data_IF_923445787856
#
_entry.id   IF_923445787856
#
_cell.length_a   1.000
_cell.length_b   1.000
_cell.length_c   1.000
_cell.angle_alpha   90.00
_cell.angle_beta   90.00
_cell.angle_gamma   90.00
#
_symmetry.space_group_name_H-M   'P 1'
#
loop_
_entity.id
_entity.type
_entity.pdbx_description
1 polymer ?
#
# COMPACT_ATOMS: atom_id res chain seq x y z
N UNK A 1 -13.54 -17.21 3.65
CA UNK A 1 -14.54 -16.60 2.79
C UNK A 1 -14.01 -15.85 2.43
N UNK A 2 -13.08 -15.28 1.91
CA UNK A 2 -13.00 -13.77 0.95
C UNK A 2 -13.90 -12.85 0.46
N UNK A 3 -13.81 -11.78 0.64
CA UNK A 3 -14.76 -11.09 -0.21
C UNK A 3 -14.12 -10.23 -0.83
N UNK A 4 -15.24 -9.88 -2.12
CA UNK A 4 -14.05 -10.26 -3.43
C UNK A 4 -15.43 -9.27 -4.33
N UNK A 5 -15.96 -8.32 -3.69
CA UNK A 5 -16.89 -7.60 -4.75
C UNK A 5 -15.94 -6.51 -4.98
N UNK A 6 -14.92 -6.13 -4.86
CA UNK A 6 -14.12 -4.37 -4.80
C UNK A 6 -13.23 -4.94 -5.75
N UNK A 7 -12.69 -6.10 -5.67
CA UNK A 7 -11.08 -6.58 -5.98
C UNK A 7 -10.89 -6.75 -7.35
N UNK A 8 -11.86 -6.72 -8.46
CA UNK A 8 -11.79 -6.30 -9.35
C UNK A 8 -12.26 -4.52 -9.98
N UNK A 9 -12.46 -3.66 -8.98
CA UNK A 9 -12.98 -2.69 -9.40
C UNK A 9 -11.58 -1.22 -9.19
N UNK A 10 -11.66 -0.63 -10.64
CA UNK A 10 -9.96 0.61 -10.67
C UNK A 10 -10.54 1.58 -9.95
N UNK A 11 -12.06 1.98 -9.69
CA UNK A 11 -12.27 3.10 -8.70
C UNK A 11 -12.40 2.81 -7.16
N UNK A 12 -11.59 1.78 -7.02
CA UNK A 12 -11.36 1.63 -5.48
C UNK A 12 -10.23 1.98 -5.42
N UNK A 13 -9.83 2.62 -4.06
CA UNK A 13 -8.77 2.34 -3.56
C UNK A 13 -8.46 0.81 -2.53
N UNK A 14 -7.17 0.47 -3.43
CA UNK A 14 -6.63 -1.01 -2.64
C UNK A 14 -5.48 -0.84 -1.41
N UNK A 15 -5.79 -0.89 0.07
CA UNK A 15 -5.22 -0.78 0.82
C UNK A 15 -4.49 -2.55 0.92
N UNK A 16 -2.90 -2.39 0.78
CA UNK A 16 -2.45 -3.61 1.24
C UNK A 16 -1.59 -3.64 2.65
N UNK A 17 -2.33 -4.55 3.67
CA UNK A 17 -1.54 -4.91 4.42
C UNK A 17 -0.49 -5.48 4.63
N UNK A 18 0.43 -5.04 5.47
CA UNK A 18 1.89 -6.05 6.17
C UNK A 18 2.11 -5.70 7.66
N UNK A 19 2.78 -6.65 8.36
CA UNK A 19 3.05 -6.98 9.42
C UNK A 19 4.92 -6.22 9.99
N UNK A 20 5.28 -5.15 10.46
CA UNK A 20 6.58 -5.03 10.63
C UNK A 20 7.49 -5.89 11.42
N UNK A 21 6.71 -6.52 12.48
CA UNK A 21 6.95 -8.08 13.27
C UNK A 21 7.57 -9.08 12.20
N UNK A 22 6.95 -9.40 11.30
CA UNK A 22 7.49 -9.89 10.32
C UNK A 22 8.78 -9.95 9.87
N UNK A 23 9.87 -10.81 9.34
CA UNK A 23 10.73 -10.81 8.06
C UNK A 23 10.50 -10.31 7.31
N UNK A 24 11.97 -9.36 7.15
CA UNK A 24 11.96 -8.60 5.56
C UNK A 24 10.93 -9.68 4.28
N UNK A 25 11.67 -10.68 4.59
CA UNK A 25 11.16 -11.70 3.33
C UNK A 25 9.55 -11.90 3.34
N UNK A 26 9.54 -12.01 4.70
CA UNK A 26 8.07 -12.51 4.48
C UNK A 26 7.18 -10.97 4.11
N UNK A 27 7.57 -10.10 4.78
CA UNK A 27 6.74 -8.61 4.32
C UNK A 27 6.39 -8.44 2.67
N UNK A 28 8.00 -8.66 2.64
CA UNK A 28 7.95 -8.64 0.94
C UNK A 28 7.07 -9.69 0.06
N UNK A 29 7.07 -10.92 0.17
CA UNK A 29 6.27 -12.17 -0.09
C UNK A 29 5.14 -11.70 0.11
N UNK A 30 4.41 -11.34 1.16
CA UNK A 30 3.12 -10.24 1.16
C UNK A 30 2.83 -10.17 0.26
N UNK A 31 3.46 -8.14 0.36
CA UNK A 31 3.10 -6.89 -0.84
C UNK A 31 3.01 -8.09 -2.11
N UNK A 32 3.73 -8.64 -2.54
CA UNK A 32 3.78 -9.20 -3.66
C UNK A 32 2.77 -10.17 -4.36
N UNK A 33 2.24 -10.93 -3.41
CA UNK A 33 1.16 -12.04 -3.78
C UNK A 33 0.15 -11.03 -3.46
N UNK A 34 -0.44 -10.21 -2.85
CA UNK A 34 -1.30 -9.20 -2.86
C UNK A 34 -1.53 -9.12 -3.77
N UNK A 35 -0.44 -7.80 -4.37
CA UNK A 35 -0.29 -6.99 -5.83
C UNK A 35 -0.47 -7.70 -6.95
N UNK A 36 -0.15 -9.19 -6.85
CA UNK A 36 -0.30 -10.27 -8.22
C UNK A 36 -1.59 -10.37 -8.01
N UNK A 37 -2.13 -11.20 -6.80
CA UNK A 37 -3.63 -11.13 -6.99
C UNK A 37 -4.50 -10.45 -6.92
N UNK A 38 -4.18 -9.06 -6.94
CA UNK A 38 -4.95 -7.81 -7.37
C UNK A 38 -5.35 -7.66 -8.93
N UNK A 39 -3.99 -7.76 -9.61
CA UNK A 39 -3.57 -7.36 -10.86
C UNK A 39 -4.64 -8.66 -11.38
N UNK A 40 -4.62 -9.89 -10.98
CA UNK A 40 -5.08 -11.03 -11.46
C UNK A 40 -6.44 -11.45 -11.62
N UNK A 41 -7.23 -10.12 -10.97
CA UNK A 41 -8.38 -9.89 -10.72
C UNK A 41 -9.13 -8.71 -11.68
N UNK A 42 -8.07 -7.64 -12.03
CA UNK A 42 -8.67 -6.32 -12.75
C UNK A 42 -7.69 -6.64 -14.20
N UNK A 43 -8.52 -6.52 -14.91
CA UNK A 43 -8.29 -6.94 -16.87
C UNK A 43 -7.80 -5.51 -16.94
N UNK A 44 -6.99 -5.59 -18.10
CA UNK A 44 -6.02 -4.31 -18.41
C UNK A 44 -7.18 -3.67 -19.31
N UNK A 45 -7.73 -2.17 -19.21
CA UNK A 45 -9.01 -1.13 -19.78
C UNK A 45 -7.81 -0.31 -20.63
N UNK A 46 -8.37 -0.76 -22.16
CA UNK A 46 -8.07 0.17 -22.94
C UNK A 46 -8.52 1.74 -23.14
N UNK A 47 -7.68 2.69 -23.45
CA UNK A 47 -6.60 2.78 -24.02
C UNK A 47 -5.08 2.02 -23.14
N UNK A 48 -4.11 0.94 -23.58
CA UNK A 48 -3.36 0.70 -23.23
C UNK A 48 -2.54 1.92 -23.69
N UNK A 49 -1.37 2.23 -22.28
CA UNK A 49 -0.08 2.96 -22.16
C UNK A 49 1.14 2.36 -22.97
N UNK A 50 2.17 3.17 -22.52
CA UNK A 50 3.30 2.83 -22.72
C UNK A 50 3.88 1.57 -21.55
N UNK A 51 4.51 0.51 -21.75
CA UNK A 51 4.63 -0.89 -21.53
C UNK A 51 3.21 -1.23 -20.99
N UNK A 52 2.49 -1.08 -21.54
CA UNK A 52 1.46 -2.17 -21.51
C UNK A 52 0.03 -1.56 -20.16
N UNK A 53 0.60 -0.23 -19.89
CA UNK A 53 -0.31 0.42 -18.60
C UNK A 53 -1.96 0.79 -18.96
N UNK A 54 -2.74 0.00 -18.10
CA UNK A 54 -4.20 0.54 -18.12
C UNK A 54 -4.26 1.41 -18.50
N UNK A 55 -5.35 2.19 -19.24
CA UNK A 55 -5.85 3.45 -19.53
C UNK A 55 -6.47 3.84 -17.58
N UNK A 56 -6.64 3.00 -16.90
CA UNK A 56 -7.36 2.69 -15.27
C UNK A 56 -6.58 2.04 -15.40
N UNK A 57 -5.60 2.09 -13.93
CA UNK A 57 -4.42 1.17 -13.33
C UNK A 57 -5.06 1.27 -12.10
N UNK A 58 -5.00 0.53 -11.23
CA UNK A 58 -5.32 -0.03 -9.60
C UNK A 58 -4.77 1.12 -9.19
N UNK A 59 -5.56 2.04 -8.22
CA UNK A 59 -4.94 2.63 -7.13
C UNK A 59 -4.23 1.85 -5.77
N UNK A 60 -3.23 1.63 -5.66
CA UNK A 60 -3.24 1.15 -4.67
C UNK A 60 -1.96 1.97 -3.45
N UNK A 61 -1.86 1.28 -2.44
CA UNK A 61 -1.18 1.97 -1.10
C UNK A 61 -1.16 0.87 -0.13
N UNK A 62 0.48 0.77 0.48
CA UNK A 62 0.75 0.38 0.95
C UNK A 62 1.07 0.87 2.91
N UNK A 63 0.36 -0.16 3.60
CA UNK A 63 0.56 -0.23 5.03
C UNK A 63 0.76 -0.80 6.03
N UNK A 64 2.01 -0.30 6.72
CA UNK A 64 2.73 -1.16 7.50
C UNK A 64 2.42 -0.79 8.67
N UNK A 65 1.71 -2.17 9.64
CA UNK A 65 0.98 -2.17 10.85
C UNK A 65 2.22 -2.83 11.62
N UNK A 66 2.06 -2.74 13.73
CA UNK A 66 2.30 -2.76 14.22
C UNK A 66 3.79 -2.14 14.84
N UNK A 67 3.78 -0.53 13.57
CA UNK A 67 4.98 -0.04 14.18
C UNK A 67 5.14 0.36 15.59
N UNK A 68 4.17 0.02 16.54
CA UNK A 68 4.43 0.46 18.21
C UNK A 68 5.17 -0.95 18.64
N UNK A 69 5.59 -2.38 18.13
CA UNK A 69 6.01 -3.73 18.90
C UNK A 69 6.81 -3.70 17.83
N UNK A 70 7.26 -2.85 16.88
CA UNK A 70 8.28 -3.39 15.92
C UNK A 70 9.77 -2.49 16.59
N UNK A 71 10.39 -3.04 15.61
CA UNK A 71 11.85 -1.94 16.33
C UNK A 71 12.04 -0.50 15.22
N UNK A 72 10.85 0.15 15.04
CA UNK A 72 10.59 1.61 14.44
C UNK A 72 11.47 2.67 15.21
N UNK A 73 11.74 3.49 14.43
CA UNK A 73 12.45 4.92 14.77
C UNK A 73 11.20 5.84 15.51
N UNK A 74 11.05 6.25 16.09
CA UNK A 74 9.79 6.99 16.39
C UNK A 74 10.50 8.47 15.99
N UNK A 75 10.00 9.43 15.66
CA UNK A 75 10.09 10.98 15.40
C UNK A 75 9.88 11.72 16.44
N UNK A 76 10.67 11.90 17.30
CA UNK A 76 10.57 12.53 18.47
C UNK A 76 9.55 14.00 18.35
N UNK A 77 9.92 14.90 17.38
CA UNK A 77 9.31 16.19 17.07
C UNK A 77 8.24 16.08 16.25
N UNK A 78 7.52 15.10 15.85
CA UNK A 78 5.86 14.74 15.24
C UNK A 78 5.39 13.70 15.44
N UNK A 79 6.05 12.49 16.08
CA UNK A 79 5.54 11.61 17.43
C UNK A 79 5.29 10.36 15.65
N UNK A 80 5.74 10.54 14.59
CA UNK A 80 5.50 9.60 13.59
C UNK A 80 6.43 8.54 13.82
N UNK A 81 5.99 6.90 13.12
CA UNK A 81 6.48 6.32 13.41
C UNK A 81 7.43 5.61 11.21
N UNK A 82 8.55 5.52 11.74
CA UNK A 82 9.66 5.44 10.42
C UNK A 82 10.18 4.14 10.38
N UNK A 83 10.11 3.34 9.17
CA UNK A 83 10.84 2.19 8.47
C UNK A 83 11.53 2.05 7.57
N UNK A 84 13.04 2.05 7.67
CA UNK A 84 14.02 1.53 6.48
C UNK A 84 13.60 0.86 5.78
N UNK A 85 12.33 -0.68 6.24
CA UNK A 85 12.85 -1.79 5.96
C UNK A 85 11.29 -1.57 4.88
N UNK A 86 10.18 -0.64 5.46
CA UNK A 86 9.08 -0.77 4.78
C UNK A 86 9.64 0.39 3.87
N UNK A 87 10.02 1.17 3.89
CA UNK A 87 10.88 2.15 2.57
C UNK A 87 11.47 1.13 1.61
N UNK A 88 12.49 0.15 2.29
CA UNK A 88 12.64 -0.63 0.91
C UNK A 88 12.40 -2.13 0.46
N UNK A 89 10.62 -2.38 1.24
CA UNK A 89 9.87 -3.09 0.56
C UNK A 89 8.88 -2.11 -0.39
N UNK A 90 8.74 -0.93 -0.30
CA UNK A 90 7.76 0.04 -1.53
C UNK A 90 9.09 0.06 -2.65
N UNK A 91 10.30 -0.06 -2.41
CA UNK A 91 10.64 0.57 -3.35
C UNK A 91 11.04 -0.75 -4.28
N UNK A 92 11.17 -1.77 -3.74
CA UNK A 92 11.50 -2.89 -4.76
C UNK A 92 10.19 -3.27 -5.57
N UNK A 93 8.99 -3.26 -4.86
CA UNK A 93 7.25 -3.05 -5.09
C UNK A 93 6.92 -2.43 -6.32
N UNK A 94 7.62 -0.47 -5.96
CA UNK A 94 7.49 0.15 -7.30
C UNK A 94 8.36 -0.80 -8.66
N UNK A 95 9.45 -1.13 -8.73
CA UNK A 95 10.16 -1.87 -9.30
C UNK A 95 10.02 -2.80 -9.97
N UNK A 96 8.90 -3.56 -9.26
CA UNK A 96 8.40 -4.67 -9.91
C UNK A 96 6.57 -4.49 -10.53
N UNK A 97 6.13 -3.65 -9.92
CA UNK A 97 4.88 -3.17 -10.02
C UNK A 97 4.43 -2.08 -10.81
N UNK A 98 5.37 -1.11 -10.45
CA UNK A 98 4.75 0.43 -10.77
C UNK A 98 4.22 0.73 -12.40
N UNK A 99 4.27 -0.27 -12.88
CA UNK A 99 4.00 -0.01 -14.19
C UNK A 99 2.62 -0.31 -14.41
N UNK A 100 2.48 -1.71 -13.66
CA UNK A 100 0.71 -1.97 -13.97
C UNK A 100 0.32 -1.38 -12.65
N UNK A 101 0.57 -1.05 -11.58
CA UNK A 101 -0.61 -0.12 -10.74
C UNK A 101 0.09 1.29 -10.43
N UNK A 102 -0.95 2.05 -10.03
CA UNK A 102 -0.53 3.29 -9.77
C UNK A 102 -0.35 3.22 -7.82
N UNK A 103 0.92 3.05 -7.23
CA UNK A 103 1.26 2.98 -6.09
C UNK A 103 1.21 4.06 -5.78
N UNK A 104 1.36 4.16 -4.52
CA UNK A 104 1.52 5.54 -3.50
C UNK A 104 2.99 5.58 -3.05
N UNK A 105 3.34 6.93 -2.93
CA UNK A 105 4.74 7.47 -3.23
C UNK A 105 5.02 6.91 -1.76
N UNK A 106 4.60 7.18 -0.83
CA UNK A 106 5.08 6.40 0.53
C UNK A 106 3.99 5.11 1.22
N UNK A 107 5.04 5.03 2.10
CA UNK A 107 4.29 3.68 3.18
C UNK A 107 3.48 4.03 4.34
N UNK A 108 2.36 4.04 4.75
CA UNK A 108 1.63 4.28 6.00
C UNK A 108 2.31 3.07 7.23
N UNK A 109 3.68 3.48 8.10
CA UNK A 109 4.05 3.29 9.02
C UNK A 109 2.86 3.61 10.19
N UNK A 110 2.25 2.43 10.40
CA UNK A 110 1.13 2.62 11.54
C UNK A 110 1.40 1.73 12.56
N UNK A 111 0.66 2.45 14.17
CA UNK A 111 0.07 1.80 15.39
C UNK A 111 -0.93 1.97 15.09
N UNK A 112 -2.12 0.51 15.03
CA UNK A 112 -3.40 0.55 14.55
C UNK A 112 -4.12 1.07 15.68
N UNK A 113 -3.16 0.77 17.24
CA UNK A 113 -4.11 1.22 18.06
C UNK A 113 -4.50 2.64 18.42
N UNK A 114 -3.56 3.25 17.96
CA UNK A 114 -3.97 4.87 18.11
C UNK A 114 -4.45 5.73 16.98
N UNK A 115 -5.86 5.82 17.15
CA UNK A 115 -6.63 6.34 16.15
C UNK A 115 -6.19 7.86 16.07
N UNK A 116 -5.77 8.55 16.92
CA UNK A 116 -5.14 9.95 16.85
C UNK A 116 -3.79 10.08 16.21
N UNK A 117 -2.95 8.91 15.55
CA UNK A 117 -1.57 8.97 15.31
C UNK A 117 -1.63 10.00 14.16
N UNK A 118 -0.43 10.66 13.76
CA UNK A 118 -0.48 11.62 12.96
C UNK A 118 -0.53 10.41 10.97
N UNK A 119 0.16 8.99 11.80
CA UNK A 119 0.24 8.44 10.38
C UNK A 119 -1.39 8.50 10.06
N UNK A 120 -2.54 7.74 10.95
CA UNK A 120 -3.66 7.64 11.01
C UNK A 120 -4.47 8.55 10.21
N UNK A 121 -4.44 9.93 10.45
CA UNK A 121 -4.81 10.94 9.92
C UNK A 121 -4.43 10.99 8.78
N UNK A 122 -2.92 10.98 8.44
CA UNK A 122 -2.55 10.78 7.20
C UNK A 122 -2.97 9.99 6.33
N UNK A 123 -3.64 8.45 6.06
CA UNK A 123 -3.77 7.71 5.73
C UNK A 123 -5.74 7.90 5.55
N UNK A 124 -6.04 8.88 6.59
CA UNK A 124 -7.22 8.75 6.58
C UNK A 124 -7.84 9.95 4.92
N UNK A 125 -6.98 10.97 5.10
CA UNK A 125 -6.59 12.31 4.20
C UNK A 125 -6.56 11.76 2.89
N UNK A 126 -5.35 10.40 2.92
CA UNK A 126 -5.23 10.19 1.34
C UNK A 126 -6.14 9.10 0.50
N UNK A 127 -6.90 9.07 1.73
CA UNK A 127 -8.77 8.07 1.47
C UNK A 127 -9.19 9.21 1.16
N UNK A 128 -9.54 10.46 1.69
CA UNK A 128 -10.54 11.25 1.32
C UNK A 128 -10.37 11.93 0.20
N UNK A 129 -8.90 12.50 -0.27
CA UNK A 129 -8.69 13.15 -0.97
C UNK A 129 -8.79 11.96 -2.73
N UNK A 130 -8.83 10.65 -2.58
CA UNK A 130 -8.95 10.05 -3.39
C UNK A 130 -10.32 9.36 -3.52
N UNK A 131 -11.57 9.73 -3.09
CA UNK A 131 -12.72 9.78 -3.16
C UNK A 131 -13.49 10.13 -4.14
N UNK A 132 -12.81 10.97 -4.81
CA UNK A 132 -13.99 11.98 -6.11
C UNK A 132 -13.12 11.69 -7.82
N UNK A 133 -11.84 11.15 -7.64
CA UNK A 133 -11.10 10.70 -8.39
C UNK A 133 -11.10 9.42 -9.39
#
# INVERSE_FOLDING_TARGET
MMYDNFIGNTNCIHLVFFRLNDSYEVQLQQVHFWLAFLLSRIPPQEPLGYCGKSGKPARVALVATHADTASCHRVAATGEYVSSEATSILRTTQQKFGQMVDLHETVFVLDAHVVGSPAMKALKSYVAFNKEK
#
